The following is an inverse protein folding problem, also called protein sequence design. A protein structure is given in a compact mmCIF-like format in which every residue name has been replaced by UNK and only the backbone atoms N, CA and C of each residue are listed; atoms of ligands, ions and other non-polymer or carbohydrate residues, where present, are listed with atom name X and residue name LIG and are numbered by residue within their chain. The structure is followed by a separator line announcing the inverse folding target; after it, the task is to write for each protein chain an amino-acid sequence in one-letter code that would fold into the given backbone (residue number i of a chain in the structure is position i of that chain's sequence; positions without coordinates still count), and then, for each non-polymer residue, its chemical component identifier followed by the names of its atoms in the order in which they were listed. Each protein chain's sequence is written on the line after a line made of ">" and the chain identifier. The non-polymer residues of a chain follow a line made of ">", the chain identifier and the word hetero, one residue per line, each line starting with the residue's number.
data_IF_523259242898
#
_entry.id   IF_523259242898
#
_cell.length_a   1.000
_cell.length_b   1.000
_cell.length_c   1.000
_cell.angle_alpha   90.00
_cell.angle_beta   90.00
_cell.angle_gamma   90.00
#
_symmetry.space_group_name_H-M   'P 1'
#
loop_
_entity.id
_entity.type
_entity.pdbx_description
1 polymer ?
#
# COMPACT_ATOMS: atom_id res chain seq x y z
N UNK A 1 -12.87 -2.83 -1.36
CA UNK A 1 -11.34 -3.37 -2.08
C UNK A 1 -10.14 -2.21 -1.88
N UNK A 2 -9.56 -2.82 -1.35
CA UNK A 2 -8.30 -1.13 -0.70
C UNK A 2 -7.05 -1.74 -1.51
N UNK A 3 -6.41 -0.92 -1.92
CA UNK A 3 -5.02 -0.28 -2.11
C UNK A 3 -3.95 0.10 -0.98
N UNK A 4 -2.86 -0.79 -0.45
CA UNK A 4 -2.12 -0.60 0.64
C UNK A 4 -0.75 -0.48 0.29
N UNK A 5 -0.05 0.51 0.28
CA UNK A 5 1.30 1.07 -0.47
C UNK A 5 1.89 1.28 0.92
N UNK A 6 3.12 -0.04 1.49
CA UNK A 6 4.11 0.33 2.71
C UNK A 6 5.01 0.41 2.02
N UNK A 7 6.01 1.48 2.42
CA UNK A 7 7.40 1.90 2.39
C UNK A 7 7.87 1.65 3.89
N UNK A 8 9.08 1.11 3.59
CA UNK A 8 10.13 1.03 4.56
C UNK A 8 11.24 2.50 4.72
N UNK A 9 11.14 2.69 5.78
CA UNK A 9 12.09 4.39 5.70
C UNK A 9 13.55 4.09 5.92
N UNK A 10 14.05 3.03 5.95
CA UNK A 10 15.35 2.62 5.52
C UNK A 10 15.85 1.29 4.79
N UNK A 11 14.67 1.43 3.95
CA UNK A 11 15.15 0.50 2.54
C UNK A 11 16.32 0.45 2.05
N UNK A 12 17.19 -0.48 1.81
CA UNK A 12 18.36 -0.52 0.75
C UNK A 12 18.64 -1.51 -0.62
N UNK A 13 16.99 -1.95 -0.12
CA UNK A 13 16.99 -2.83 -1.36
C UNK A 13 16.12 -2.49 -2.78
N UNK A 14 15.44 -1.44 -2.36
CA UNK A 14 14.34 -1.25 -3.18
C UNK A 14 14.63 0.17 -3.35
N UNK A 15 15.10 1.11 -4.50
CA UNK A 15 15.59 2.14 -5.02
C UNK A 15 15.27 2.58 -6.45
N UNK A 16 14.47 3.77 -5.97
CA UNK A 16 14.37 4.79 -4.89
C UNK A 16 12.85 3.83 -3.99
N UNK A 17 13.19 4.16 -2.61
CA UNK A 17 12.26 3.10 -1.97
C UNK A 17 11.17 3.64 -2.23
N UNK A 18 10.40 5.06 -2.97
CA UNK A 18 9.45 5.62 -3.26
C UNK A 18 8.70 5.06 -4.14
N UNK A 19 9.86 4.10 -5.13
CA UNK A 19 8.96 3.41 -6.03
C UNK A 19 7.69 2.24 -5.47
N UNK A 20 7.71 1.87 -3.65
CA UNK A 20 6.73 1.41 -3.12
C UNK A 20 5.71 1.80 -2.83
N UNK A 21 5.37 3.23 -3.36
CA UNK A 21 4.73 4.26 -3.86
C UNK A 21 4.05 4.56 -5.10
N UNK A 22 4.65 4.13 -5.96
CA UNK A 22 4.88 4.42 -7.46
C UNK A 22 5.53 6.04 -7.37
N UNK A 23 6.60 5.78 -6.51
CA UNK A 23 7.37 7.34 -7.00
C UNK A 23 8.53 6.94 -7.55
N UNK A 24 9.15 7.88 -8.60
CA UNK A 24 10.03 7.11 -8.87
C UNK A 24 11.26 8.45 -9.73
N UNK A 25 12.22 8.36 -10.14
CA UNK A 25 13.22 9.79 -10.66
C UNK A 25 12.43 10.22 -11.95
N UNK A 26 12.64 11.01 -12.17
CA UNK A 26 12.66 11.94 -13.48
C UNK A 26 13.47 11.36 -14.47
N UNK A 27 12.54 11.74 -15.77
CA UNK A 27 13.27 10.84 -16.98
C UNK A 27 14.72 11.39 -16.96
N UNK A 28 15.89 10.92 -17.50
CA UNK A 28 16.94 11.61 -17.58
C UNK A 28 17.91 12.31 -15.92
N UNK A 29 17.38 11.99 -14.67
CA UNK A 29 17.77 13.03 -13.89
C UNK A 29 19.20 11.70 -13.53
N UNK A 30 19.87 12.69 -12.72
CA UNK A 30 20.98 11.60 -12.36
C UNK A 30 20.58 11.48 -10.81
N UNK A 31 21.11 10.73 -10.13
CA UNK A 31 20.64 9.53 -9.30
C UNK A 31 20.54 10.81 -7.99
N UNK A 32 21.57 12.01 -7.52
CA UNK A 32 21.24 12.97 -6.77
C UNK A 32 19.92 13.70 -6.45
N UNK A 33 19.15 14.06 -8.07
CA UNK A 33 18.03 14.63 -8.01
C UNK A 33 17.10 13.98 -7.37
N UNK A 34 16.22 15.12 -6.77
CA UNK A 34 14.98 14.64 -5.41
C UNK A 34 14.11 13.37 -6.50
N UNK A 35 13.73 12.90 -6.05
CA UNK A 35 12.54 11.55 -6.58
C UNK A 35 10.95 12.22 -6.45
N UNK A 36 10.62 11.90 -7.46
CA UNK A 36 9.09 12.41 -8.09
C UNK A 36 7.94 11.62 -7.18
N UNK A 37 7.61 12.03 -6.01
CA UNK A 37 6.14 11.53 -5.59
C UNK A 37 5.10 10.98 -6.57
N UNK A 38 4.33 10.24 -5.88
CA UNK A 38 3.61 9.11 -7.10
C UNK A 38 2.66 10.19 -8.01
N UNK A 39 1.89 11.21 -7.37
CA UNK A 39 0.96 12.38 -7.36
C UNK A 39 1.62 13.42 -8.61
N UNK A 40 2.94 12.76 -9.19
CA UNK A 40 3.60 14.12 -10.02
C UNK A 40 4.48 13.22 -11.04
N UNK A 41 4.26 11.95 -11.00
CA UNK A 41 4.34 11.03 -12.07
C UNK A 41 3.41 11.32 -13.35
N UNK A 42 3.85 11.28 -14.54
CA UNK A 42 2.64 11.34 -15.81
C UNK A 42 1.79 9.60 -15.57
N UNK A 43 2.16 8.38 -15.28
CA UNK A 43 1.61 7.11 -14.38
C UNK A 43 -0.06 7.74 -13.74
N UNK A 44 -0.02 8.79 -12.90
CA UNK A 44 -0.72 9.00 -12.15
C UNK A 44 -1.31 10.02 -12.58
N UNK A 45 -0.50 11.14 -13.18
CA UNK A 45 -1.33 12.62 -13.80
C UNK A 45 -2.49 11.88 -14.88
N UNK A 46 -1.49 11.60 -15.54
CA UNK A 46 -2.98 10.84 -16.66
C UNK A 46 -3.28 9.38 -16.54
N UNK A 47 -3.46 9.19 -15.31
CA UNK A 47 -4.25 7.68 -14.69
C UNK A 47 -4.16 6.45 -15.15
N UNK A 48 -3.36 6.27 -15.70
CA UNK A 48 -2.38 4.93 -17.04
C UNK A 48 -2.85 3.70 -16.44
N UNK A 49 -3.31 3.51 -14.84
CA UNK A 49 -3.64 2.42 -14.20
C UNK A 49 -4.40 2.60 -13.44
N UNK A 50 -5.43 3.83 -13.14
CA UNK A 50 -6.37 4.38 -12.21
C UNK A 50 -6.14 4.17 -10.85
N UNK A 51 -4.67 4.83 -11.00
CA UNK A 51 -3.70 4.91 -9.39
C UNK A 51 -4.62 6.71 -9.22
N UNK A 52 -4.56 7.28 -9.79
CA UNK A 52 -5.25 8.58 -9.21
C UNK A 52 -6.82 8.24 -9.30
N UNK A 53 -7.81 7.47 -10.18
CA UNK A 53 -8.84 7.38 -9.82
C UNK A 53 -9.39 6.60 -8.21
N UNK A 54 -8.06 5.65 -7.72
CA UNK A 54 -8.75 4.84 -6.51
C UNK A 54 -8.26 5.70 -5.29
N UNK A 55 -7.17 6.72 -5.55
CA UNK A 55 -6.40 7.67 -4.72
C UNK A 55 -7.74 8.80 -4.10
N UNK A 56 -8.48 9.35 -5.60
CA UNK A 56 -9.57 10.71 -5.14
C UNK A 56 -10.95 9.62 -5.15
N UNK A 57 -10.93 8.35 -5.01
CA UNK A 57 -11.97 7.52 -4.50
C UNK A 57 -11.50 6.83 -2.96
N UNK A 58 -10.52 7.66 -2.39
CA UNK A 58 -9.72 7.38 -0.92
C UNK A 58 -9.33 5.66 -0.63
N UNK A 59 -9.52 5.13 -1.61
CA UNK A 59 -9.15 3.40 -1.74
C UNK A 59 -7.65 3.10 -1.58
N UNK A 60 -6.41 4.29 -2.07
CA UNK A 60 -5.20 4.44 -1.52
C UNK A 60 -5.17 4.38 -0.10
N UNK A 61 -3.74 3.80 0.09
CA UNK A 61 -3.24 4.13 1.50
C UNK A 61 -1.87 3.92 1.60
N UNK A 62 -1.41 5.28 1.56
CA UNK A 62 0.10 5.41 1.85
C UNK A 62 0.63 5.05 3.35
N UNK A 63 1.30 4.29 3.50
CA UNK A 63 2.00 3.97 4.82
C UNK A 63 3.09 3.55 5.18
N UNK A 64 3.71 4.35 5.90
CA UNK A 64 5.75 4.57 6.18
C UNK A 64 5.72 4.00 7.18
N UNK A 65 6.69 3.34 7.27
CA UNK A 65 7.25 1.85 8.35
C UNK A 65 8.71 2.14 9.09
N UNK A 66 9.04 2.40 9.90
CA UNK A 66 10.31 1.94 10.51
C UNK A 66 11.00 0.91 10.24
N UNK A 67 12.15 0.56 9.50
CA UNK A 67 12.70 -0.77 9.16
C UNK A 67 13.77 -0.55 7.79
N UNK A 68 14.31 -1.82 7.98
CA UNK A 68 14.77 -2.04 6.50
C UNK A 68 13.62 -2.82 5.57
N UNK A 69 13.74 -3.33 4.38
CA UNK A 69 13.51 -3.87 3.78
C UNK A 69 12.74 -5.29 4.13
N UNK A 70 11.31 -5.34 4.18
CA UNK A 70 10.67 -6.38 5.47
C UNK A 70 10.72 -6.68 6.22
N UNK A 71 11.49 -5.47 7.05
CA UNK A 71 11.55 -5.64 8.43
C UNK A 71 10.06 -4.71 8.92
N UNK A 72 8.96 -5.20 9.24
CA UNK A 72 7.84 -4.55 9.55
C UNK A 72 7.68 -5.09 11.25
N UNK A 73 7.41 -4.19 11.89
CA UNK A 73 7.21 -4.41 13.66
C UNK A 73 5.96 -4.79 13.55
N UNK A 74 5.35 -5.70 14.33
CA UNK A 74 4.48 -6.75 14.66
C UNK A 74 3.07 -5.65 14.48
N UNK A 75 3.23 -4.69 15.84
CA UNK A 75 2.22 -3.51 16.23
C UNK A 75 1.96 -2.39 14.40
N UNK A 76 2.60 -2.55 13.64
CA UNK A 76 2.44 -2.46 12.54
C UNK A 76 1.55 -2.71 11.29
N UNK A 77 1.95 -4.55 11.47
CA UNK A 77 1.23 -5.34 11.08
C UNK A 77 -0.07 -5.57 11.15
N UNK A 78 -0.54 -5.30 12.51
CA UNK A 78 -1.65 -5.08 13.58
C UNK A 78 -2.50 -4.03 12.85
N UNK A 79 -1.78 -3.11 12.64
CA UNK A 79 -2.48 -1.62 12.13
C UNK A 79 -3.05 -1.27 11.00
N UNK A 80 -1.87 -1.72 10.11
CA UNK A 80 -2.08 -1.54 8.41
C UNK A 80 -2.38 -2.56 7.80
N UNK A 81 -2.53 -3.84 8.05
CA UNK A 81 -2.49 -4.95 7.43
C UNK A 81 -3.65 -5.34 7.58
N UNK A 82 -3.55 -6.27 8.54
CA UNK A 82 -5.19 -6.98 9.61
C UNK A 82 -6.26 -6.41 8.94
N UNK A 83 -6.44 -5.48 9.51
CA UNK A 83 -7.69 -4.60 8.94
C UNK A 83 -8.54 -4.86 7.84
N UNK A 84 -7.54 -5.27 6.85
CA UNK A 84 -7.96 -5.62 5.24
C UNK A 84 -7.96 -7.31 4.84
N UNK A 85 -7.56 -8.03 5.60
CA UNK A 85 -7.24 -9.26 5.46
C UNK A 85 -8.30 -9.81 6.41
N UNK A 86 -9.21 -9.11 7.25
CA UNK A 86 -10.51 -9.33 7.91
C UNK A 86 -11.83 -9.93 6.95
N UNK A 87 -12.21 -11.09 6.74
CA UNK A 87 -13.23 -11.18 5.62
C UNK A 87 -14.62 -10.56 6.67
N UNK A 88 -14.82 -9.55 5.94
CA UNK A 88 -16.16 -8.96 5.34
C UNK A 88 -17.48 -9.96 4.95
N UNK A 89 -17.58 -11.23 6.16
CA UNK A 89 -18.64 -12.23 6.18
C UNK A 89 -19.79 -11.63 6.24
N UNK A 90 -20.40 -10.63 5.42
CA UNK A 90 -21.59 -10.48 5.26
C UNK A 90 -22.56 -12.05 4.71
N UNK A 91 -21.90 -12.82 4.48
CA UNK A 91 -22.02 -14.50 4.37
C UNK A 91 -21.69 -15.68 4.82
N UNK A 92 -21.97 -15.25 5.84
CA UNK A 92 -21.60 -16.46 6.83
C UNK A 92 -23.32 -16.59 7.21
N UNK A 93 -24.48 -17.24 6.45
CA UNK A 93 -25.61 -17.80 7.21
C UNK A 93 -24.81 -18.66 8.30
N UNK A 94 -25.55 -18.19 9.52
CA UNK A 94 -26.14 -19.14 10.57
C UNK A 94 -25.98 -20.33 10.72
N UNK A 95 -25.17 -21.48 10.45
CA UNK A 95 -25.45 -22.27 10.24
C UNK A 95 -25.58 -22.96 11.83
N UNK A 96 -27.07 -22.96 12.06
CA UNK A 96 -27.32 -23.55 13.65
C UNK A 96 -26.92 -25.32 13.94
N UNK A 97 -26.03 -24.98 14.68
CA UNK A 97 -25.62 -26.86 14.51
C UNK A 97 -26.58 -26.94 16.48
N UNK A 98 -27.58 -27.24 15.96
CA UNK A 98 -28.24 -27.76 17.14
C UNK A 98 -27.76 -29.23 17.50
N UNK A 99 -26.52 -29.54 18.76
CA UNK A 99 -26.46 -30.62 18.82
C UNK A 99 -27.81 -31.28 19.89
N UNK A 100 -28.41 -32.31 19.16
CA UNK A 100 -29.12 -33.32 19.99
C UNK A 100 -28.84 -34.14 20.62
N UNK A 101 -29.36 -34.20 21.88
CA UNK A 101 -28.79 -35.10 23.28
C UNK A 101 -28.23 -36.58 22.83
#
# INVERSE_FOLDING_TARGET
>A
QNLVLVMFQEDKVIVPKESSWFGFYRDGAAENEPVLSANQTQLYEEDWIGLKTLDDAGKVKFVSVPGGHDDMANPDVMKYVVPYLQNNSSSVQRLNYKTKE
#
